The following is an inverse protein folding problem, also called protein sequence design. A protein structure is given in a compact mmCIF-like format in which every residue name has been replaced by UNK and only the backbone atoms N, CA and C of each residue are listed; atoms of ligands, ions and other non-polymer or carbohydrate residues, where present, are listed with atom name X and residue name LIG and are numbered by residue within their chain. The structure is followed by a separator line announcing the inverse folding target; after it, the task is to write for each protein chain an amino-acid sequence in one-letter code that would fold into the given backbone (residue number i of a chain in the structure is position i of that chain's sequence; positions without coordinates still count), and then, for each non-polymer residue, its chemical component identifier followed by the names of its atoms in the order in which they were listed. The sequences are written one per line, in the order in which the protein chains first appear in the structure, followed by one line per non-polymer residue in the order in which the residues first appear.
data_IF_183350050374
#
_entry.id   IF_183350050374
#
_cell.length_a   1.000
_cell.length_b   1.000
_cell.length_c   1.000
_cell.angle_alpha   90.00
_cell.angle_beta   90.00
_cell.angle_gamma   90.00
#
_symmetry.space_group_name_H-M   'P 1'
#
loop_
_entity.id
_entity.type
_entity.pdbx_description
1 polymer ?
#
# COMPACT_ATOMS: atom_id res chain seq x y z
N UNK A 1 66.01 24.65 9.83
CA UNK A 1 65.07 25.24 10.69
C UNK A 1 64.30 26.20 9.74
N UNK A 2 63.10 26.43 10.92
CA UNK A 2 61.74 26.82 10.06
C UNK A 2 61.03 28.07 10.39
N UNK A 3 59.61 27.66 10.10
CA UNK A 3 58.70 27.26 11.41
C UNK A 3 57.50 27.80 10.83
N UNK A 4 56.65 27.12 11.54
CA UNK A 4 54.87 27.21 11.15
C UNK A 4 54.25 28.13 12.48
N UNK A 5 52.94 28.34 11.51
CA UNK A 5 52.38 29.47 12.55
C UNK A 5 50.87 28.69 12.23
N UNK A 6 50.63 27.96 13.49
CA UNK A 6 49.36 27.22 14.33
C UNK A 6 48.79 28.47 14.47
N UNK A 7 47.60 28.36 14.05
CA UNK A 7 46.65 29.37 14.96
C UNK A 7 45.41 28.34 15.28
N UNK A 8 45.93 27.68 16.63
CA UNK A 8 44.33 26.90 17.54
C UNK A 8 43.48 27.68 17.48
N UNK A 9 42.38 27.18 16.75
CA UNK A 9 40.85 28.08 17.68
C UNK A 9 40.68 27.15 18.69
N UNK A 10 40.73 27.11 19.82
CA UNK A 10 39.65 26.72 21.13
C UNK A 10 38.62 26.42 20.63
N UNK A 11 38.68 25.09 21.37
CA UNK A 11 37.26 24.63 21.46
C UNK A 11 36.94 24.80 22.69
N UNK A 12 35.92 25.51 22.98
CA UNK A 12 35.36 26.04 24.36
C UNK A 12 34.21 25.92 23.83
N UNK A 13 33.29 25.23 24.87
CA UNK A 13 31.73 25.29 24.70
C UNK A 13 30.86 24.50 23.40
N UNK A 14 30.82 23.02 23.49
CA UNK A 14 29.86 22.33 22.99
C UNK A 14 29.37 21.28 24.04
N UNK A 15 29.77 21.01 25.53
CA UNK A 15 28.99 20.23 26.35
C UNK A 15 27.65 20.87 27.03
N UNK A 16 27.76 21.89 26.71
CA UNK A 16 25.77 22.08 27.51
C UNK A 16 25.34 22.46 26.24
N UNK A 17 25.17 22.21 25.04
CA UNK A 17 24.36 21.78 24.33
C UNK A 17 23.80 20.73 23.90
N UNK A 18 24.77 19.53 24.34
CA UNK A 18 24.27 18.18 24.05
C UNK A 18 23.39 17.67 24.99
N UNK A 19 23.63 18.00 26.23
CA UNK A 19 22.83 18.16 27.73
C UNK A 19 21.92 18.48 27.48
N UNK A 20 21.70 19.61 26.65
CA UNK A 20 20.08 20.62 27.12
C UNK A 20 19.22 19.80 25.81
N UNK A 21 19.99 18.77 24.80
CA UNK A 21 18.81 18.05 23.90
C UNK A 21 18.98 16.67 23.84
N UNK A 22 19.31 16.13 25.23
CA UNK A 22 19.70 14.77 25.58
C UNK A 22 18.16 14.81 26.87
N UNK A 23 17.73 16.03 27.32
CA UNK A 23 16.80 15.94 28.14
C UNK A 23 15.60 16.53 27.81
N UNK A 24 15.01 16.75 26.71
CA UNK A 24 14.35 17.14 26.36
C UNK A 24 13.87 15.82 25.10
N UNK A 25 14.97 15.38 24.62
CA UNK A 25 14.63 13.96 23.78
C UNK A 25 13.88 12.99 24.93
N UNK A 26 14.26 12.60 26.02
CA UNK A 26 13.97 11.75 26.97
C UNK A 26 12.31 11.76 27.51
N UNK A 27 11.95 13.12 27.30
CA UNK A 27 10.59 13.25 27.84
C UNK A 27 9.52 13.03 26.95
N UNK A 28 9.38 12.33 25.72
CA UNK A 28 8.45 12.39 24.67
C UNK A 28 8.46 10.75 23.96
N UNK A 29 9.82 9.86 24.51
CA UNK A 29 9.80 8.38 24.15
C UNK A 29 8.92 7.81 25.39
N UNK A 30 7.37 7.94 25.47
CA UNK A 30 6.77 7.11 26.29
C UNK A 30 5.30 7.42 25.81
N UNK A 31 4.85 6.12 25.59
CA UNK A 31 3.49 5.36 25.30
C UNK A 31 2.96 6.04 24.28
N UNK A 32 3.04 5.24 23.02
CA UNK A 32 2.49 5.60 22.35
C UNK A 32 2.65 3.83 21.39
N UNK A 33 2.49 2.70 21.86
CA UNK A 33 2.80 1.28 21.18
C UNK A 33 1.60 0.89 21.49
N UNK A 34 0.70 1.05 20.32
CA UNK A 34 -0.35 0.04 19.89
C UNK A 34 -1.42 0.73 19.28
N UNK A 35 -2.10 0.93 17.65
CA UNK A 35 -1.80 -0.87 16.84
C UNK A 35 -2.09 -0.20 15.35
N UNK A 36 -0.98 -0.72 14.72
CA UNK A 36 -1.68 -0.89 13.01
C UNK A 36 -2.39 -2.11 12.72
N UNK A 37 -3.33 -2.33 13.76
CA UNK A 37 -4.07 -4.22 13.95
C UNK A 37 -5.14 -3.87 12.93
N UNK A 38 -5.62 -2.51 12.66
CA UNK A 38 -7.33 -2.38 11.86
C UNK A 38 -6.76 -2.48 10.66
N UNK A 39 -5.73 -2.02 9.78
CA UNK A 39 -5.71 -2.71 8.68
C UNK A 39 -5.32 -3.92 8.06
N UNK A 40 -4.42 -4.36 9.11
CA UNK A 40 -4.14 -6.09 8.94
C UNK A 40 -5.20 -6.94 9.64
N UNK A 41 -6.16 -6.60 9.93
CA UNK A 41 -7.42 -7.73 10.09
C UNK A 41 -8.16 -7.99 8.54
N UNK A 42 -8.39 -7.32 7.44
CA UNK A 42 -8.89 -7.42 6.46
C UNK A 42 -8.11 -8.26 5.54
N UNK A 43 -6.66 -8.69 5.27
CA UNK A 43 -5.57 -8.60 4.73
C UNK A 43 -5.82 -10.66 5.31
N UNK A 44 -6.00 -10.47 6.64
CA UNK A 44 -5.90 -12.34 7.28
C UNK A 44 -6.95 -12.79 7.10
N UNK A 45 -8.45 -12.14 7.63
CA UNK A 45 -9.26 -12.58 7.10
C UNK A 45 -9.77 -13.03 5.62
N UNK A 46 -9.12 -12.22 4.61
CA UNK A 46 -9.43 -12.55 3.12
C UNK A 46 -8.72 -14.17 2.60
N UNK A 47 -7.30 -14.43 3.43
CA UNK A 47 -6.83 -15.84 3.18
C UNK A 47 -6.86 -16.87 3.94
N UNK A 48 -7.49 -16.64 5.52
CA UNK A 48 -7.58 -17.48 6.36
C UNK A 48 -8.88 -18.63 5.75
N UNK A 49 -9.99 -17.75 5.43
CA UNK A 49 -11.09 -18.48 4.98
C UNK A 49 -11.09 -19.33 3.36
N UNK A 50 -10.35 -19.07 3.02
CA UNK A 50 -9.94 -19.64 1.33
C UNK A 50 -8.71 -20.86 1.06
N UNK A 51 -8.32 -20.95 2.36
CA UNK A 51 -7.09 -21.94 2.33
C UNK A 51 -7.19 -22.92 3.26
N UNK A 52 -8.11 -22.78 4.41
CA UNK A 52 -8.70 -23.61 4.92
C UNK A 52 -9.64 -25.31 4.66
N UNK A 53 -9.55 -25.71 3.51
CA UNK A 53 -10.44 -26.75 3.08
C UNK A 53 -8.99 -28.06 3.36
N UNK A 54 -9.29 -28.84 4.03
CA UNK A 54 -8.80 -30.19 4.55
C UNK A 54 -8.37 -31.06 2.96
N UNK A 55 -7.39 -31.34 2.83
CA UNK A 55 -6.86 -32.39 1.69
C UNK A 55 -6.65 -33.32 2.54
N UNK A 56 -7.42 -34.43 2.49
CA UNK A 56 -7.62 -36.12 3.40
C UNK A 56 -6.24 -37.00 2.32
N UNK A 57 -5.57 -37.26 2.68
CA UNK A 57 -4.72 -38.47 1.77
C UNK A 57 -5.82 -39.33 1.74
N UNK A 58 -6.27 -39.42 -0.19
CA UNK A 58 -6.41 -39.98 -0.78
C UNK A 58 -6.43 -39.96 -2.60
N UNK A 59 -5.60 -40.89 -3.05
CA UNK A 59 -5.18 -41.53 -4.45
C UNK A 59 -4.93 -40.36 -5.28
N UNK A 60 -4.09 -39.84 -6.08
CA UNK A 60 -3.78 -39.55 -7.35
C UNK A 60 -4.31 -40.42 -8.90
N UNK A 61 -5.55 -40.58 -8.77
CA UNK A 61 -5.74 -40.95 -10.26
C UNK A 61 -7.35 -40.15 -10.44
N UNK A 62 -7.09 -40.19 -11.65
CA UNK A 62 -8.62 -39.57 -11.95
C UNK A 62 -8.81 -37.65 -12.00
N UNK A 63 -8.43 -36.92 -13.51
CA UNK A 63 -9.23 -35.86 -13.68
C UNK A 63 -8.91 -34.29 -13.24
N UNK A 64 -7.82 -33.56 -13.95
CA UNK A 64 -8.02 -32.65 -13.78
C UNK A 64 -8.92 -31.28 -14.65
N UNK A 65 -9.74 -32.08 -15.06
CA UNK A 65 -10.93 -31.54 -15.99
C UNK A 65 -12.69 -31.98 -14.89
N UNK A 66 -12.54 -31.77 -13.81
CA UNK A 66 -13.84 -32.18 -12.78
C UNK A 66 -13.59 -31.21 -11.82
N UNK A 67 -13.59 -29.73 -12.07
CA UNK A 67 -14.07 -29.28 -10.97
C UNK A 67 -15.52 -29.37 -10.59
N UNK A 68 -16.23 -29.30 -9.44
CA UNK A 68 -17.40 -29.02 -9.30
C UNK A 68 -18.30 -28.28 -10.16
N UNK A 69 -18.66 -28.43 -11.15
CA UNK A 69 -19.84 -27.50 -12.11
C UNK A 69 -20.81 -26.60 -10.82
N UNK A 70 -20.73 -27.05 -9.43
CA UNK A 70 -21.15 -26.19 -8.09
C UNK A 70 -19.94 -25.14 -7.71
N UNK A 71 -19.09 -24.96 -8.14
CA UNK A 71 -18.51 -23.90 -7.88
C UNK A 71 -17.94 -22.86 -8.62
N UNK A 72 -19.16 -22.64 -9.91
CA UNK A 72 -18.88 -21.94 -10.28
C UNK A 72 -20.25 -21.28 -11.18
N UNK A 73 -21.57 -21.86 -10.20
CA UNK A 73 -22.81 -21.42 -10.06
C UNK A 73 -22.64 -20.65 -9.31
N UNK A 74 -22.46 -19.56 -9.74
CA UNK A 74 -22.80 -18.26 -9.05
C UNK A 74 -23.08 -17.25 -10.37
N UNK A 75 -22.79 -17.20 -11.20
CA UNK A 75 -23.50 -16.44 -12.39
C UNK A 75 -25.12 -16.24 -12.29
N UNK A 76 -25.23 -15.65 -12.16
CA UNK A 76 -26.72 -15.19 -12.46
C UNK A 76 -26.49 -14.16 -13.74
N UNK A 77 -27.41 -14.95 -14.65
CA UNK A 77 -27.69 -14.02 -16.51
C UNK A 77 -26.34 -12.30 -16.18
N UNK A 78 -25.80 -11.91 -17.45
CA UNK A 78 -25.37 -10.93 -17.77
C UNK A 78 -26.76 -9.66 -17.67
N UNK A 79 -26.04 -8.68 -16.51
CA UNK A 79 -26.45 -7.61 -16.64
C UNK A 79 -25.74 -7.17 -17.74
N UNK A 80 -25.56 -5.89 -18.49
CA UNK A 80 -24.96 -5.66 -19.80
C UNK A 80 -23.97 -4.29 -18.72
N UNK A 81 -22.85 -4.38 -19.13
CA UNK A 81 -21.90 -3.36 -18.35
C UNK A 81 -22.00 -2.37 -17.79
N UNK A 82 -22.59 -1.89 -17.23
CA UNK A 82 -22.98 -1.13 -15.91
C UNK A 82 -21.52 -0.90 -15.36
N UNK A 83 -20.69 0.00 -15.81
CA UNK A 83 -19.50 0.30 -15.01
C UNK A 83 -20.43 1.02 -13.92
N UNK A 84 -20.46 0.68 -12.89
CA UNK A 84 -20.90 0.62 -11.88
C UNK A 84 -20.38 1.60 -10.90
N UNK A 85 -21.30 2.94 -11.06
CA UNK A 85 -20.78 4.55 -10.42
C UNK A 85 -20.45 4.65 -9.32
N UNK A 86 -19.29 4.28 -8.78
CA UNK A 86 -18.92 3.87 -7.55
C UNK A 86 -19.11 5.68 -6.88
N UNK A 87 -19.67 5.27 -5.73
CA UNK A 87 -19.83 6.72 -4.56
C UNK A 87 -18.49 7.45 -4.46
N UNK A 88 -18.21 8.78 -4.70
CA UNK A 88 -17.52 9.21 -3.88
C UNK A 88 -17.15 9.13 -2.33
N UNK A 89 -16.16 9.28 -2.21
CA UNK A 89 -15.40 9.11 -0.77
C UNK A 89 -16.15 10.24 0.17
N UNK A 90 -17.39 9.89 1.21
CA UNK A 90 -18.00 10.80 1.86
C UNK A 90 -17.41 11.90 2.82
N UNK A 91 -17.33 12.72 2.86
CA UNK A 91 -17.27 13.96 3.60
C UNK A 91 -17.94 13.41 5.51
N UNK A 92 -17.57 12.83 6.54
CA UNK A 92 -18.22 12.88 7.54
C UNK A 92 -18.78 14.26 8.24
N UNK A 93 -19.69 13.69 9.28
CA UNK A 93 -20.30 15.36 9.90
C UNK A 93 -19.48 15.78 10.71
N UNK A 94 -18.86 17.30 11.30
CA UNK A 94 -17.90 17.55 12.06
C UNK A 94 -18.12 17.30 13.60
N UNK A 95 -19.30 17.40 14.11
CA UNK A 95 -19.34 17.20 15.28
C UNK A 95 -19.62 15.30 15.45
N UNK A 96 -20.16 14.42 14.64
CA UNK A 96 -19.80 13.03 14.89
C UNK A 96 -18.59 12.86 14.73
N UNK A 97 -17.53 13.65 13.97
CA UNK A 97 -16.13 13.16 13.40
C UNK A 97 -15.29 13.24 15.25
N UNK A 98 -15.77 14.97 15.29
CA UNK A 98 -15.29 15.31 16.78
C UNK A 98 -15.50 14.62 17.85
N UNK A 99 -17.04 13.89 18.19
CA UNK A 99 -17.48 13.05 18.93
C UNK A 99 -16.50 11.80 19.10
N UNK A 100 -16.72 11.43 18.18
CA UNK A 100 -15.74 9.98 17.77
C UNK A 100 -14.18 10.00 18.20
N UNK A 101 -13.44 11.38 17.68
CA UNK A 101 -12.07 11.49 18.32
C UNK A 101 -12.14 11.68 19.91
N UNK A 102 -13.05 12.31 20.34
CA UNK A 102 -12.93 12.15 21.66
C UNK A 102 -13.08 10.61 22.50
N UNK A 103 -14.13 9.77 21.60
CA UNK A 103 -14.27 8.77 22.41
C UNK A 103 -12.68 7.57 22.48
N UNK A 104 -12.49 7.74 20.87
CA UNK A 104 -10.95 7.35 20.60
C UNK A 104 -10.21 7.70 21.71
N UNK A 105 -9.97 9.14 22.17
CA UNK A 105 -8.89 9.56 22.94
C UNK A 105 -9.13 9.46 24.32
N UNK A 106 -10.48 9.15 25.05
CA UNK A 106 -10.68 9.17 26.85
C UNK A 106 -9.74 7.54 26.56
N UNK A 107 -9.86 6.38 26.52
CA UNK A 107 -8.76 5.35 27.21
C UNK A 107 -7.64 5.59 27.18
N UNK A 108 -7.21 6.81 26.21
CA UNK A 108 -5.73 6.83 25.70
C UNK A 108 -5.02 8.03 27.30
N UNK A 109 -5.94 9.15 27.10
CA UNK A 109 -5.60 10.27 28.10
C UNK A 109 -5.84 10.34 29.58
N UNK A 110 -5.02 10.80 30.26
CA UNK A 110 -5.01 11.07 31.59
C UNK A 110 -6.41 11.99 31.66
N UNK A 111 -7.46 12.16 33.05
CA UNK A 111 -8.34 13.17 32.75
C UNK A 111 -8.27 14.21 32.59
N UNK A 112 -6.86 15.21 33.22
CA UNK A 112 -6.64 16.58 32.64
C UNK A 112 -6.21 16.84 31.41
N UNK A 113 -5.16 15.80 30.61
CA UNK A 113 -5.15 15.49 29.41
C UNK A 113 -6.59 15.69 28.22
N UNK A 114 -7.92 14.85 29.21
CA UNK A 114 -8.71 14.71 28.41
C UNK A 114 -9.57 15.86 28.27
N UNK A 115 -9.31 16.89 29.20
CA UNK A 115 -10.29 17.75 29.80
C UNK A 115 -9.73 18.99 28.77
N UNK A 116 -8.36 18.86 28.74
CA UNK A 116 -7.85 20.01 28.03
C UNK A 116 -8.35 19.70 26.42
N UNK A 117 -8.00 18.73 25.65
CA UNK A 117 -8.32 18.05 24.66
C UNK A 117 -10.15 18.32 23.97
N UNK A 118 -10.68 18.00 25.21
CA UNK A 118 -12.51 18.35 24.90
C UNK A 118 -12.91 19.96 24.92
N UNK A 119 -11.82 21.08 25.62
CA UNK A 119 -11.99 22.17 25.51
C UNK A 119 -11.54 22.47 23.88
N UNK A 120 -10.33 22.29 23.34
CA UNK A 120 -9.95 22.69 22.31
C UNK A 120 -10.64 22.08 20.99
N UNK A 121 -11.35 20.75 21.10
CA UNK A 121 -12.41 19.87 20.49
C UNK A 121 -13.38 21.08 20.09
N UNK A 122 -14.26 21.62 21.80
CA UNK A 122 -15.40 22.58 21.46
C UNK A 122 -14.72 23.50 21.25
N UNK A 123 -13.90 24.49 20.96
CA UNK A 123 -13.12 25.59 20.33
C UNK A 123 -13.22 25.48 19.04
N UNK A 124 -12.77 24.30 18.55
CA UNK A 124 -12.86 24.02 17.16
C UNK A 124 -14.00 23.88 16.13
N UNK A 125 -15.09 23.28 16.84
CA UNK A 125 -16.12 22.72 16.62
C UNK A 125 -17.43 23.90 16.48
N UNK A 126 -16.75 24.71 17.30
CA UNK A 126 -18.01 25.54 17.82
C UNK A 126 -18.04 26.82 16.39
N UNK A 127 -19.47 27.27 16.04
CA UNK A 127 -20.06 28.01 14.96
C UNK A 127 -19.21 29.15 14.88
N UNK A 128 -18.60 29.76 15.40
CA UNK A 128 -17.56 31.09 15.10
C UNK A 128 -16.44 30.43 15.40
N UNK A 129 -15.91 29.05 15.40
CA UNK A 129 -14.73 28.67 15.54
C UNK A 129 -13.84 27.99 13.83
N UNK A 130 -12.76 27.30 14.06
CA UNK A 130 -12.53 27.29 12.52
C UNK A 130 -12.98 25.84 12.14
N UNK A 131 -13.54 24.89 13.13
CA UNK A 131 -13.94 23.50 12.04
C UNK A 131 -15.23 23.74 10.85
N UNK A 132 -16.01 24.45 11.12
CA UNK A 132 -17.01 24.94 10.16
C UNK A 132 -16.20 25.45 9.01
N UNK A 133 -15.74 26.12 8.90
CA UNK A 133 -14.94 26.33 7.74
C UNK A 133 -14.34 25.79 6.96
N UNK A 134 -13.43 24.99 7.79
CA UNK A 134 -12.14 23.70 7.19
C UNK A 134 -13.44 22.74 6.44
N UNK A 135 -14.49 22.41 7.28
CA UNK A 135 -15.50 21.40 6.66
C UNK A 135 -16.12 22.07 5.40
N UNK A 136 -16.92 23.12 5.21
CA UNK A 136 -17.49 23.98 3.96
C UNK A 136 -16.12 23.41 2.93
N UNK A 137 -15.00 23.87 3.58
CA UNK A 137 -13.63 23.85 2.39
C UNK A 137 -13.70 22.09 1.94
N UNK A 138 -13.53 21.24 2.72
CA UNK A 138 -13.50 19.88 3.26
C UNK A 138 -15.05 19.44 1.85
N UNK A 139 -16.30 19.81 1.60
CA UNK A 139 -17.33 19.75 0.96
C UNK A 139 -17.07 20.24 -0.46
N UNK A 140 -16.36 21.48 -0.44
CA UNK A 140 -16.08 21.78 -1.77
C UNK A 140 -15.02 20.99 -2.56
N UNK A 141 -13.93 20.37 -1.85
CA UNK A 141 -13.10 19.50 -2.44
C UNK A 141 -13.54 18.34 -2.75
N UNK A 142 -14.85 17.76 -1.97
CA UNK A 142 -15.44 16.47 -2.30
C UNK A 142 -16.33 16.87 -3.80
N UNK A 143 -16.52 17.66 -4.26
CA UNK A 143 -17.32 17.71 -5.15
C UNK A 143 -16.28 18.13 -6.86
N UNK A 144 -15.55 18.78 -6.20
CA UNK A 144 -14.15 19.39 -6.98
C UNK A 144 -13.09 17.71 -7.45
N UNK A 145 -13.42 16.65 -6.65
CA UNK A 145 -12.19 15.98 -7.01
C UNK A 145 -13.08 13.95 -6.93
N UNK A 146 -12.52 13.66 -7.52
CA UNK A 146 -13.29 12.06 -7.42
C UNK A 146 -13.03 11.44 -5.67
N UNK A 147 -11.98 11.78 -5.18
CA UNK A 147 -11.53 11.27 -4.03
C UNK A 147 -11.09 12.33 -3.32
N UNK A 148 -11.53 13.34 -2.57
CA UNK A 148 -10.85 14.15 -1.77
C UNK A 148 -9.82 13.95 -1.53
N UNK A 149 -9.34 13.08 -1.02
CA UNK A 149 -8.27 12.47 0.40
C UNK A 149 -7.04 11.96 -0.29
N UNK A 150 -7.47 11.32 -1.68
CA UNK A 150 -6.37 10.55 -2.19
C UNK A 150 -4.56 11.10 -2.51
N UNK A 151 -4.77 12.50 -2.63
CA UNK A 151 -3.26 12.97 -3.05
C UNK A 151 -2.65 13.24 -1.62
N UNK A 152 -3.72 13.60 -0.40
CA UNK A 152 -3.45 14.00 0.97
C UNK A 152 -2.54 12.64 1.64
N UNK A 153 -3.91 11.63 1.79
CA UNK A 153 -2.95 10.44 2.15
C UNK A 153 -1.77 9.82 1.24
N UNK A 154 -1.96 10.15 -0.15
CA UNK A 154 -0.46 9.01 -0.63
C UNK A 154 0.66 9.94 0.12
N UNK A 155 0.54 11.45 0.22
CA UNK A 155 1.62 12.22 0.22
C UNK A 155 2.38 12.29 1.79
N UNK A 156 0.96 12.35 2.92
CA UNK A 156 1.00 12.31 4.59
C UNK A 156 1.70 10.54 4.74
N UNK A 157 0.94 9.91 4.12
CA UNK A 157 1.03 8.01 4.67
C UNK A 157 2.57 7.29 4.07
N UNK A 158 2.54 7.83 2.50
CA UNK A 158 3.81 7.08 1.71
C UNK A 158 5.13 8.09 1.46
N UNK A 159 4.92 9.47 0.78
CA UNK A 159 6.17 10.10 0.22
C UNK A 159 6.39 10.91 0.59
N UNK A 160 5.91 11.96 1.83
CA UNK A 160 6.06 12.23 2.92
C UNK A 160 7.32 11.66 3.91
N UNK A 161 6.93 10.83 4.04
CA UNK A 161 8.03 9.95 5.17
C UNK A 161 9.80 9.72 4.62
N UNK A 162 10.30 9.77 5.54
CA UNK A 162 11.85 9.66 5.14
C UNK A 162 12.64 8.78 5.84
N UNK A 163 11.73 8.13 6.04
CA UNK A 163 12.25 6.26 6.81
C UNK A 163 12.75 5.86 5.08
N UNK A 164 13.45 4.78 5.55
CA UNK A 164 13.54 3.70 4.56
C UNK A 164 13.18 3.11 4.79
N UNK A 165 12.21 2.14 3.08
CA UNK A 165 11.11 1.45 2.56
C UNK A 165 11.12 0.17 3.24
N UNK A 166 12.32 -0.34 3.55
CA UNK A 166 12.34 -2.19 4.18
C UNK A 166 12.06 -1.93 5.57
N UNK A 167 10.98 -3.00 5.78
CA UNK A 167 10.47 -2.43 7.19
C UNK A 167 9.61 -1.68 7.40
N UNK A 168 10.08 -0.61 7.16
CA UNK A 168 9.03 0.78 7.68
C UNK A 168 8.04 0.76 6.83
N UNK A 169 8.11 0.48 5.60
CA UNK A 169 6.58 0.66 4.30
C UNK A 169 6.73 -0.74 3.79
N UNK A 170 7.36 -1.13 3.45
CA UNK A 170 7.05 -2.30 2.20
C UNK A 170 6.97 -3.45 2.93
N UNK A 171 5.46 -4.29 2.65
CA UNK A 171 4.85 -5.51 3.64
C UNK A 171 5.65 -6.34 2.74
N UNK A 172 6.24 -7.50 3.60
CA UNK A 172 6.47 -8.53 2.92
C UNK A 172 5.46 -9.73 2.70
N UNK A 173 5.43 -10.42 1.95
CA UNK A 173 4.91 -11.65 2.09
C UNK A 173 5.65 -13.08 1.75
N UNK A 174 5.15 -14.02 2.49
CA UNK A 174 6.30 -15.66 2.63
C UNK A 174 5.27 -16.53 1.70
N UNK A 175 5.53 -17.36 1.09
CA UNK A 175 4.43 -17.91 0.34
C UNK A 175 5.11 -19.67 0.86
N UNK A 176 4.28 -20.34 0.68
CA UNK A 176 4.28 -21.57 1.27
C UNK A 176 5.98 -22.17 0.51
N UNK A 177 6.73 -23.18 1.17
CA UNK A 177 7.55 -23.52 1.29
C UNK A 177 7.94 -24.80 -0.03
N UNK A 178 9.01 -24.37 -0.70
CA UNK A 178 9.46 -25.53 -1.94
C UNK A 178 10.66 -26.00 -2.00
N UNK A 179 10.46 -27.28 -2.23
CA UNK A 179 12.03 -28.20 -2.69
C UNK A 179 12.19 -27.64 -3.65
N UNK A 180 13.40 -26.85 -3.95
CA UNK A 180 14.01 -26.52 -5.40
C UNK A 180 15.62 -26.92 -4.87
N UNK A 181 16.26 -28.04 -5.84
CA UNK A 181 17.44 -28.86 -5.70
C UNK A 181 18.67 -28.22 -6.34
N UNK A 182 18.32 -26.87 -7.07
CA UNK A 182 19.14 -26.37 -7.59
C UNK A 182 19.17 -25.39 -8.58
N UNK A 183 19.92 -24.27 -9.10
CA UNK A 183 19.68 -23.59 -9.91
C UNK A 183 18.74 -23.38 -11.43
N UNK A 184 18.69 -24.76 -11.54
CA UNK A 184 17.81 -24.87 -12.82
C UNK A 184 16.63 -24.79 -12.11
N UNK A 185 16.38 -25.35 -11.04
CA UNK A 185 14.90 -25.25 -10.17
C UNK A 185 14.04 -23.73 -10.18
N UNK A 186 15.58 -23.21 -9.66
CA UNK A 186 14.66 -22.25 -9.35
C UNK A 186 15.00 -21.47 -10.95
N UNK A 187 15.35 -21.42 -11.83
CA UNK A 187 15.09 -20.26 -12.54
C UNK A 187 14.14 -21.24 -13.20
N UNK A 188 13.64 -22.56 -13.29
CA UNK A 188 12.23 -22.91 -13.84
C UNK A 188 11.41 -22.09 -13.07
N UNK A 189 11.39 -22.75 -11.91
CA UNK A 189 9.83 -21.74 -11.17
C UNK A 189 10.25 -20.61 -10.88
N UNK A 190 11.09 -19.59 -11.53
CA UNK A 190 11.62 -18.42 -11.77
C UNK A 190 9.90 -17.73 -13.27
N UNK A 191 10.31 -19.08 -13.88
CA UNK A 191 9.90 -18.42 -15.78
C UNK A 191 8.35 -18.63 -15.18
N UNK A 192 8.28 -19.84 -14.30
CA UNK A 192 6.56 -19.93 -14.42
C UNK A 192 5.58 -18.73 -13.56
N UNK A 193 6.48 -18.29 -12.42
CA UNK A 193 5.84 -17.27 -11.58
C UNK A 193 5.93 -15.59 -13.01
N UNK A 194 7.03 -15.66 -13.64
CA UNK A 194 7.07 -14.56 -14.87
C UNK A 194 5.88 -14.67 -15.62
N UNK A 195 5.46 -16.18 -16.32
CA UNK A 195 4.84 -16.65 -17.24
C UNK A 195 3.42 -16.08 -16.41
N UNK A 196 2.97 -16.69 -15.56
CA UNK A 196 1.97 -16.29 -15.03
C UNK A 196 1.48 -14.71 -14.61
N UNK A 197 2.46 -14.00 -14.14
CA UNK A 197 2.01 -12.63 -13.89
C UNK A 197 1.88 -11.93 -15.39
N UNK A 198 2.88 -12.26 -16.52
CA UNK A 198 2.75 -11.71 -17.95
C UNK A 198 1.12 -11.97 -18.30
N UNK A 199 0.92 -13.22 -18.28
CA UNK A 199 -0.83 -13.94 -18.74
C UNK A 199 -2.09 -13.05 -18.01
N UNK A 200 -1.26 -12.58 -16.10
CA UNK A 200 -2.17 -11.54 -15.78
C UNK A 200 -2.24 -10.42 -15.76
N UNK A 201 -1.10 -9.87 -16.15
CA UNK A 201 -1.02 -8.41 -16.62
C UNK A 201 -1.56 -7.99 -17.97
N UNK A 202 -1.92 -9.11 -19.11
CA UNK A 202 -2.39 -9.42 -20.26
C UNK A 202 -3.94 -8.79 -19.63
N UNK A 203 -4.11 -9.47 -18.80
CA UNK A 203 -5.74 -9.78 -18.35
C UNK A 203 -6.11 -8.37 -18.18
N UNK A 204 -5.16 -7.47 -17.03
CA UNK A 204 -5.29 -6.07 -16.59
C UNK A 204 -5.58 -5.03 -17.66
N UNK A 205 -4.29 -5.21 -18.39
CA UNK A 205 -4.63 -4.48 -19.77
C UNK A 205 -5.27 -4.44 -20.84
N UNK A 206 -6.46 -5.69 -21.13
CA UNK A 206 -7.57 -5.73 -21.36
C UNK A 206 -8.72 -5.28 -20.70
N UNK A 207 -8.59 -5.65 -19.34
CA UNK A 207 -9.61 -4.85 -18.42
C UNK A 207 -11.23 -6.18 -18.13
N UNK A 208 -10.10 -7.42 -18.15
CA UNK A 208 -10.57 -9.13 -17.92
C UNK A 208 -11.05 -9.32 -17.12
N UNK A 209 -9.79 -8.27 -15.85
CA UNK A 209 -10.21 -9.04 -14.30
C UNK A 209 -11.97 -8.82 -14.15
N UNK A 210 -12.78 -9.47 -13.12
CA UNK A 210 -13.80 -9.42 -12.69
C UNK A 210 -13.49 -8.42 -11.47
N UNK A 211 -14.85 -7.67 -12.05
CA UNK A 211 -15.06 -6.21 -11.14
C UNK A 211 -14.85 -6.73 -9.23
N UNK A 212 -14.34 -6.54 -8.37
CA UNK A 212 -14.03 -6.95 -7.24
C UNK A 212 -15.59 -6.25 -6.44
N UNK A 213 -16.02 -7.13 -5.39
CA UNK A 213 -17.02 -6.96 -4.41
C UNK A 213 -16.82 -7.04 -3.04
N UNK A 214 -17.37 -5.94 -2.18
CA UNK A 214 -16.95 -6.08 -0.79
C UNK A 214 -18.05 -7.45 -0.31
N UNK A 215 -16.78 -7.97 0.62
CA UNK A 215 -17.99 -9.12 0.99
C UNK A 215 -18.05 -9.15 2.79
N UNK A 216 -18.56 -7.76 3.01
CA UNK A 216 -18.91 -7.44 4.47
C UNK A 216 -20.90 -7.22 3.92
N UNK A 217 -21.15 -6.32 4.97
CA UNK A 217 -23.20 -6.07 5.19
C UNK A 217 -23.17 -5.75 3.58
N UNK A 218 -22.25 -4.72 3.15
CA UNK A 218 -22.40 -3.84 1.95
C UNK A 218 -21.74 -4.15 0.79
N UNK A 219 -22.44 -5.47 -0.07
CA UNK A 219 -21.61 -6.14 -1.22
C UNK A 219 -21.58 -5.33 -2.59
N UNK A 220 -21.39 -4.34 -2.55
CA UNK A 220 -21.34 -3.12 -3.58
C UNK A 220 -19.61 -3.13 -4.55
N UNK A 221 -19.72 -3.13 -5.35
CA UNK A 221 -18.44 -3.17 -6.29
C UNK A 221 -17.66 -1.81 -5.56
N UNK A 222 -16.32 -3.00 -6.03
CA UNK A 222 -15.25 -1.90 -5.27
C UNK A 222 -14.18 -1.35 -6.40
N UNK A 223 -12.99 -0.08 -5.87
CA UNK A 223 -12.08 0.54 -6.50
C UNK A 223 -11.05 -0.64 -7.01
N UNK A 224 -11.34 -0.81 -8.92
CA UNK A 224 -10.32 -1.56 -9.33
C UNK A 224 -8.76 -1.14 -9.94
N UNK A 225 -9.19 0.63 -9.46
CA UNK A 225 -7.31 1.44 -9.96
C UNK A 225 -6.35 1.12 -9.50
N UNK A 226 -6.50 0.44 -8.22
CA UNK A 226 -5.32 -0.45 -7.55
C UNK A 226 -5.13 -1.17 -8.45
N UNK A 227 -5.72 -2.28 -9.16
CA UNK A 227 -5.69 -3.56 -9.81
C UNK A 227 -4.51 -3.27 -10.87
N UNK A 228 -4.81 -2.30 -11.66
CA UNK A 228 -4.76 -1.55 -13.01
C UNK A 228 -3.78 -1.03 -12.63
N UNK A 229 -2.60 -0.46 -11.51
CA UNK A 229 -1.40 0.49 -11.25
C UNK A 229 -0.37 -0.74 -10.77
N UNK A 230 -0.69 -1.92 -10.20
CA UNK A 230 0.22 -3.03 -9.77
C UNK A 230 1.43 -3.13 -10.47
N UNK A 231 1.39 -3.29 -11.44
CA UNK A 231 2.60 -3.45 -12.38
C UNK A 231 3.19 -2.57 -13.06
N UNK A 232 2.71 -1.12 -13.04
CA UNK A 232 3.41 0.16 -13.76
C UNK A 232 3.33 1.07 -13.26
N UNK A 233 3.60 1.07 -12.35
CA UNK A 233 4.19 2.21 -11.37
C UNK A 233 5.30 2.11 -10.36
N UNK A 234 6.11 3.45 -10.65
CA UNK A 234 7.28 3.01 -9.70
C UNK A 234 7.46 4.38 -8.77
N UNK A 235 8.28 4.25 -7.76
CA UNK A 235 8.07 5.52 -6.40
C UNK A 235 9.82 5.95 -6.60
N UNK A 236 9.63 7.24 -7.47
CA UNK A 236 10.68 7.82 -7.62
C UNK A 236 11.43 8.52 -6.28
N UNK A 237 12.76 9.27 -5.77
CA UNK A 237 12.95 9.41 -4.49
C UNK A 237 13.08 10.62 -4.71
N UNK A 238 12.67 11.54 -3.83
CA UNK A 238 12.64 12.84 -4.14
C UNK A 238 13.61 13.71 -2.58
N UNK A 239 13.68 15.25 -2.54
CA UNK A 239 14.88 15.44 -1.37
C UNK A 239 13.89 15.83 -0.23
N UNK A 240 12.56 16.15 -1.09
CA UNK A 240 11.40 16.97 0.40
C UNK A 240 10.05 15.84 0.18
N UNK A 241 9.84 15.54 -0.97
CA UNK A 241 8.74 14.36 -1.32
C UNK A 241 9.11 13.21 -2.46
N UNK A 242 8.42 11.97 -1.88
CA UNK A 242 8.63 11.31 -3.16
C UNK A 242 7.79 11.55 -4.32
N UNK A 243 7.59 10.92 -5.65
CA UNK A 243 6.92 10.76 -6.55
C UNK A 243 6.34 9.55 -7.11
N UNK A 244 5.04 9.08 -7.58
CA UNK A 244 4.97 7.98 -8.77
C UNK A 244 4.68 8.10 -9.44
N UNK A 245 5.40 7.44 -10.29
CA UNK A 245 5.22 7.76 -11.89
C UNK A 245 4.57 6.38 -12.59
N UNK A 246 3.99 6.21 -13.59
CA UNK A 246 3.81 5.28 -14.44
C UNK A 246 4.60 5.17 -15.73
N UNK A 247 4.95 3.93 -15.48
CA UNK A 247 5.88 3.21 -16.10
C UNK A 247 5.63 2.38 -17.22
N UNK A 248 4.37 2.65 -17.32
CA UNK A 248 3.68 1.90 -18.52
C UNK A 248 4.37 2.56 -20.41
N UNK A 249 5.11 1.71 -20.99
CA UNK A 249 5.45 2.16 -22.08
C UNK A 249 4.63 2.72 -23.00
N UNK A 250 5.18 3.89 -23.94
CA UNK A 250 4.31 4.66 -25.08
C UNK A 250 3.89 3.81 -26.23
N UNK A 251 3.02 3.23 -26.67
CA UNK A 251 2.88 2.68 -28.03
C UNK A 251 2.42 1.43 -28.09
N UNK A 252 1.76 0.85 -29.22
CA UNK A 252 1.45 -0.53 -29.48
C UNK A 252 2.46 -1.51 -29.63
N UNK A 253 3.63 -1.03 -29.98
CA UNK A 253 4.96 -2.41 -29.85
C UNK A 253 5.91 -2.21 -29.29
N UNK A 254 5.62 -1.30 -27.80
CA UNK A 254 6.73 -0.80 -27.02
C UNK A 254 7.53 -2.51 -26.08
N UNK A 255 8.69 -2.01 -26.37
CA UNK A 255 9.09 -3.52 -25.46
C UNK A 255 8.73 -3.90 -24.16
N UNK A 256 8.48 -4.73 -23.85
CA UNK A 256 7.71 -5.20 -22.52
C UNK A 256 9.61 -6.11 -21.56
N UNK A 257 9.61 -5.52 -20.61
CA UNK A 257 10.84 -6.44 -19.73
C UNK A 257 10.65 -6.49 -18.70
N UNK A 258 11.10 -7.78 -17.98
CA UNK A 258 11.49 -7.46 -16.24
C UNK A 258 12.82 -7.73 -15.92
N UNK A 259 13.14 -6.84 -14.32
CA UNK A 259 14.74 -6.73 -14.40
C UNK A 259 14.74 -8.20 -13.01
N UNK A 260 15.59 -9.05 -13.55
CA UNK A 260 16.24 -9.70 -12.54
C UNK A 260 17.44 -9.66 -11.71
N UNK A 261 17.16 -9.41 -10.98
CA UNK A 261 18.43 -9.17 -9.56
C UNK A 261 18.94 -10.36 -9.51
N UNK A 262 19.92 -10.92 -9.90
CA UNK A 262 21.09 -12.15 -8.99
C UNK A 262 22.34 -11.60 -8.48
N UNK A 263 23.20 -11.60 -8.03
CA UNK A 263 24.35 -11.66 -6.52
C UNK A 263 24.50 -9.98 -6.97
N UNK A 264 23.78 -9.41 -6.81
CA UNK A 264 23.24 -7.63 -6.80
C UNK A 264 23.86 -7.12 -8.09
N UNK A 265 23.65 -7.95 -9.11
CA UNK A 265 23.50 -7.71 -10.65
C UNK A 265 22.06 -7.48 -11.14
N UNK A 266 21.41 -7.03 -12.21
CA UNK A 266 20.16 -7.06 -12.44
C UNK A 266 20.64 -6.71 -14.39
N UNK A 267 19.42 -7.52 -14.50
CA UNK A 267 19.56 -8.11 -16.07
C UNK A 267 18.23 -7.48 -16.60
N UNK A 268 18.03 -7.14 -17.16
CA UNK A 268 16.85 -6.43 -18.15
C UNK A 268 16.37 -7.53 -19.29
N UNK A 269 15.34 -8.47 -18.92
CA UNK A 269 14.92 -10.00 -19.55
C UNK A 269 13.60 -9.13 -20.59
N UNK A 270 13.70 -9.10 -21.93
CA UNK A 270 12.31 -8.95 -22.45
C UNK A 270 11.59 -10.17 -22.49
N UNK A 271 10.31 -9.87 -22.52
CA UNK A 271 9.21 -10.62 -22.47
C UNK A 271 8.64 -10.64 -23.72
N UNK A 272 8.30 -8.97 -23.88
CA UNK A 272 8.07 -8.81 -25.60
C UNK A 272 9.01 -8.06 -26.04
N UNK A 273 9.74 -8.35 -27.43
CA UNK A 273 10.11 -7.46 -28.22
C UNK A 273 9.97 -7.43 -29.23
N UNK A 274 9.60 -6.53 -30.13
CA UNK A 274 9.48 -5.96 -31.81
C UNK A 274 7.98 -7.06 -31.93
N UNK A 275 7.74 -6.77 -31.10
CA UNK A 275 5.81 -7.44 -31.05
C UNK A 275 6.06 -8.83 -31.01
N UNK A 276 7.23 -9.38 -31.18
CA UNK A 276 7.42 -11.31 -30.68
C UNK A 276 7.34 -11.08 -29.11
N UNK A 277 6.43 -12.21 -28.67
CA UNK A 277 6.42 -12.74 -27.35
C UNK A 277 7.83 -13.76 -27.51
N UNK A 278 8.37 -13.88 -26.06
CA UNK A 278 9.57 -15.04 -25.74
C UNK A 278 8.84 -16.27 -24.84
N UNK A 279 9.16 -17.30 -24.97
CA UNK A 279 8.30 -19.02 -25.04
C UNK A 279 9.03 -19.68 -23.81
N UNK A 280 8.63 -20.00 -23.38
CA UNK A 280 9.13 -20.25 -22.13
C UNK A 280 10.52 -21.28 -22.59
N UNK A 281 10.23 -21.92 -23.50
CA UNK A 281 11.42 -23.21 -23.96
C UNK A 281 13.17 -22.77 -23.88
N UNK A 282 13.07 -23.74 -22.90
CA UNK A 282 14.95 -23.86 -22.78
C UNK A 282 15.60 -25.00 -24.35
N UNK A 283 15.98 -23.93 -24.97
CA UNK A 283 16.83 -24.86 -26.17
C UNK A 283 17.52 -25.32 -25.63
#
# INVERSE_FOLDING_TARGET
EPNRSNTRVTTENSAGSQEFLRDRISGVLGTVTSSPTRIATNIRGFLANRLSASISDAGWKEGWLTVPKRLFSGVTQNDPEQTAQLPKLPVPDLEQTMGRYLDNLKPLLTESQFEKTRRLVQDFADPDGPGPKVQAELLKRREAYDNWAYDWWLHDMYFGISLCLPINVSPGMVFPPRQLRGFTDIARYGARIVSGLSQYKDKLDKKEIPQERATGRDKGPLCMAQCYRLMTTYRVPGLECDTLINTEPEGPQADQHIIVACRNKFYAVYLKRSGKVLSEEIG
#
